data_IF_006592310037
#
_entry.id   IF_006592310037
#
_cell.length_a   1.000
_cell.length_b   1.000
_cell.length_c   1.000
_cell.angle_alpha   90.00
_cell.angle_beta   90.00
_cell.angle_gamma   90.00
#
_symmetry.space_group_name_H-M   'P 1'
#
loop_
_entity.id
_entity.type
_entity.pdbx_description
1 polymer ?
#
# COMPACT_ATOMS: atom_id res chain seq x y z
N UNK A 1 -2.17 -32.98 -7.25
CA UNK A 1 -2.51 -31.37 -7.61
C UNK A 1 -1.03 -30.08 -7.82
N UNK A 2 -1.20 -29.50 -8.22
CA UNK A 2 -0.23 -28.35 -8.15
C UNK A 2 -0.11 -27.06 -6.81
N UNK A 3 0.94 -27.24 -6.71
CA UNK A 3 0.99 -26.71 -5.14
C UNK A 3 0.48 -25.39 -5.18
N UNK A 4 -0.62 -25.00 -4.35
CA UNK A 4 -1.41 -23.77 -4.14
C UNK A 4 -0.09 -22.33 -3.77
N UNK A 5 -0.79 -21.33 -4.16
CA UNK A 5 0.05 -20.07 -4.05
C UNK A 5 -0.75 -19.33 -2.91
N UNK A 6 -0.32 -19.42 -1.13
CA UNK A 6 -1.20 -19.07 -0.61
C UNK A 6 -0.93 -17.04 -0.86
N UNK A 7 -2.16 -16.77 -0.62
CA UNK A 7 -2.49 -15.21 -0.59
C UNK A 7 -3.11 -14.88 1.15
N UNK A 8 -2.32 -14.51 1.83
CA UNK A 8 -3.22 -13.93 3.47
C UNK A 8 -3.40 -12.69 3.16
N UNK A 9 -4.62 -12.43 3.39
CA UNK A 9 -5.68 -11.04 3.32
C UNK A 9 -6.16 -10.94 1.97
N UNK A 10 -6.54 -11.90 1.50
CA UNK A 10 -7.21 -12.34 0.04
C UNK A 10 -8.11 -11.90 -0.37
N UNK A 11 -9.41 -11.55 0.64
CA UNK A 11 -10.64 -10.50 0.87
C UNK A 11 -10.26 -9.46 0.72
N UNK A 12 -9.30 -9.15 1.05
CA UNK A 12 -9.13 -7.35 1.22
C UNK A 12 -8.94 -6.91 -0.23
N UNK A 13 -8.55 -5.59 -0.38
CA UNK A 13 -8.76 -4.36 -1.61
C UNK A 13 -7.78 -5.02 -2.97
N UNK A 14 -6.46 -5.48 -2.30
CA UNK A 14 -5.08 -5.64 -3.08
C UNK A 14 -5.49 -7.24 -3.42
N UNK A 15 -5.57 -7.58 -2.36
CA UNK A 15 -5.59 -9.21 -1.82
C UNK A 15 -6.28 -9.68 -3.33
N UNK A 16 -7.43 -9.23 -3.37
CA UNK A 16 -8.65 -9.59 -4.25
C UNK A 16 -8.55 -10.14 -5.37
N UNK A 17 -7.76 -8.62 -6.06
CA UNK A 17 -7.40 -8.86 -7.14
C UNK A 17 -5.92 -9.67 -7.39
N UNK A 18 -5.05 -9.72 -6.35
CA UNK A 18 -4.20 -10.79 -6.75
C UNK A 18 -4.74 -12.17 -6.69
N UNK A 19 -5.99 -12.54 -5.96
CA UNK A 19 -6.27 -13.67 -6.64
C UNK A 19 -6.60 -13.86 -7.61
N UNK A 20 -7.71 -13.29 -8.06
CA UNK A 20 -8.17 -13.02 -9.21
C UNK A 20 -7.47 -13.53 -10.09
N UNK A 21 -6.01 -12.71 -10.50
CA UNK A 21 -5.11 -12.60 -11.92
C UNK A 21 -4.95 -13.67 -11.25
N UNK A 22 -4.23 -14.37 -10.13
CA UNK A 22 -3.55 -15.70 -10.31
C UNK A 22 -4.16 -17.00 -10.97
N UNK A 23 -5.84 -17.00 -9.94
CA UNK A 23 -6.66 -17.95 -11.07
C UNK A 23 -6.65 -17.44 -12.32
N UNK A 24 -7.36 -16.33 -12.89
CA UNK A 24 -7.19 -16.31 -14.29
C UNK A 24 -5.81 -16.53 -15.23
N UNK A 25 -4.43 -16.93 -14.28
CA UNK A 25 -3.30 -17.41 -14.88
C UNK A 25 -3.42 -18.91 -14.80
N UNK A 26 -4.05 -19.60 -14.31
CA UNK A 26 -4.35 -21.23 -13.91
C UNK A 26 -3.50 -21.41 -13.25
N UNK A 27 -3.08 -20.88 -11.72
CA UNK A 27 -2.85 -21.27 -10.72
C UNK A 27 -3.50 -21.60 -9.65
N UNK A 28 -3.88 -22.28 -9.23
CA UNK A 28 -4.35 -23.13 -7.39
C UNK A 28 -3.49 -21.59 -6.48
N UNK A 29 -4.71 -21.33 -5.81
CA UNK A 29 -4.68 -20.30 -4.86
C UNK A 29 -5.65 -20.72 -3.98
N UNK A 30 -4.45 -20.62 -2.74
CA UNK A 30 -5.46 -20.77 -1.15
C UNK A 30 -5.69 -19.13 -0.44
N UNK A 31 -6.58 -19.14 0.09
CA UNK A 31 -6.70 -17.75 0.62
C UNK A 31 -6.82 -17.89 2.30
N UNK A 32 -5.90 -17.07 2.97
CA UNK A 32 -6.28 -16.55 4.45
C UNK A 32 -6.71 -15.69 4.81
N UNK A 33 -7.80 -15.40 5.57
CA UNK A 33 -8.47 -14.18 5.57
C UNK A 33 -9.51 -13.77 7.05
N UNK A 34 -9.02 -13.13 8.20
CA UNK A 34 -9.70 -13.31 9.47
C UNK A 34 -11.27 -12.33 9.27
N UNK A 35 -11.76 -12.50 8.14
CA UNK A 35 -12.94 -11.23 7.51
C UNK A 35 -13.15 -10.34 8.82
N UNK A 36 -12.03 -9.37 9.24
CA UNK A 36 -12.22 -8.85 10.29
C UNK A 36 -13.55 -7.95 10.48
N UNK A 37 -14.73 -7.16 10.83
CA UNK A 37 -15.34 -6.51 11.10
C UNK A 37 -15.03 -4.83 10.83
N UNK A 38 -13.82 -4.96 11.49
CA UNK A 38 -13.50 -3.50 11.19
C UNK A 38 -13.07 -3.50 9.42
N UNK A 39 -12.37 -4.22 8.46
CA UNK A 39 -12.15 -4.41 7.26
C UNK A 39 -13.65 -4.96 6.18
N UNK A 40 -14.23 -5.59 6.82
CA UNK A 40 -15.39 -6.50 5.90
C UNK A 40 -17.25 -6.39 7.01
N UNK A 41 -17.92 -6.24 6.30
CA UNK A 41 -19.12 -5.62 7.41
C UNK A 41 -19.69 -7.11 7.05
N UNK A 42 -19.78 -7.33 5.81
CA UNK A 42 -20.22 -9.11 5.16
C UNK A 42 -19.47 -9.95 4.92
N UNK A 43 -19.47 -11.11 4.40
CA UNK A 43 -18.23 -11.87 3.33
C UNK A 43 -18.56 -11.48 2.34
N UNK A 44 -17.27 -10.77 1.39
CA UNK A 44 -17.72 -10.09 -0.24
C UNK A 44 -18.22 -10.87 -1.22
N UNK A 45 -18.85 -10.88 -1.86
CA UNK A 45 -19.37 -11.67 -3.23
C UNK A 45 -18.49 -11.55 -3.88
N UNK A 46 -17.25 -10.84 -4.22
CA UNK A 46 -16.53 -11.34 -5.08
C UNK A 46 -15.29 -12.60 -5.16
N UNK A 47 -15.71 -12.85 -3.80
CA UNK A 47 -15.06 -13.67 -3.99
C UNK A 47 -14.68 -15.35 -4.35
N UNK A 48 -14.28 -15.40 -5.05
CA UNK A 48 -14.01 -16.68 -6.33
C UNK A 48 -13.79 -18.14 -5.50
N UNK A 49 -14.91 -18.71 -5.61
CA UNK A 49 -15.26 -19.79 -4.92
C UNK A 49 -14.52 -21.20 -5.58
N UNK A 50 -13.72 -20.53 -6.54
CA UNK A 50 -12.02 -21.64 -7.04
C UNK A 50 -11.40 -22.00 -6.34
N UNK A 51 -10.95 -20.75 -5.45
CA UNK A 51 -9.82 -20.58 -4.01
C UNK A 51 -10.32 -21.42 -3.12
N UNK A 52 -9.35 -21.88 -2.74
CA UNK A 52 -9.07 -22.40 -1.36
C UNK A 52 -9.53 -21.53 -0.68
N UNK A 53 -10.37 -21.41 0.50
CA UNK A 53 -10.79 -20.65 1.74
C UNK A 53 -10.58 -20.66 2.87
N UNK A 54 -9.77 -20.42 3.27
CA UNK A 54 -9.13 -20.92 4.92
C UNK A 54 -9.63 -19.52 5.97
N UNK A 55 -10.72 -19.16 6.37
CA UNK A 55 -11.30 -17.90 6.81
C UNK A 55 -10.73 -18.37 8.82
N UNK A 56 -9.94 -17.42 8.98
CA UNK A 56 -9.38 -17.81 10.37
C UNK A 56 -7.87 -16.33 10.60
N UNK A 57 -7.14 -15.61 11.87
CA UNK A 57 -6.82 -15.11 12.38
C UNK A 57 -5.39 -15.58 11.74
N UNK A 58 -4.22 -14.97 10.69
CA UNK A 58 -3.15 -15.50 11.22
C UNK A 58 -1.91 -15.56 12.60
N UNK A 59 -2.35 -14.72 13.66
CA UNK A 59 -1.99 -14.44 14.52
C UNK A 59 -2.23 -16.09 15.66
N UNK A 60 -3.46 -16.78 15.04
CA UNK A 60 -3.44 -17.95 15.71
C UNK A 60 -2.57 -18.96 14.67
N UNK A 61 -1.26 -19.42 15.84
CA UNK A 61 -0.29 -20.37 15.41
C UNK A 61 -0.88 -21.52 14.44
N UNK A 62 -2.20 -22.23 14.60
CA UNK A 62 -2.55 -23.62 14.16
C UNK A 62 -3.05 -23.26 12.73
N UNK A 63 -4.01 -22.08 12.57
CA UNK A 63 -4.35 -21.30 11.61
C UNK A 63 -3.08 -21.06 10.65
N UNK A 64 -1.99 -20.76 11.01
CA UNK A 64 -0.81 -19.89 10.18
C UNK A 64 0.06 -21.28 9.81
N UNK A 65 0.02 -22.08 10.72
CA UNK A 65 0.34 -23.63 10.43
C UNK A 65 -0.24 -24.32 9.07
N UNK A 66 -1.80 -24.83 9.28
CA UNK A 66 -2.40 -25.08 8.28
C UNK A 66 -2.59 -24.22 6.94
N UNK A 67 -2.44 -22.74 7.12
CA UNK A 67 -2.71 -21.84 5.67
C UNK A 67 -1.13 -22.44 4.87
N UNK A 68 -0.08 -22.47 5.53
CA UNK A 68 1.14 -22.48 5.08
C UNK A 68 1.04 -24.23 4.30
N UNK A 69 0.99 -25.06 4.52
CA UNK A 69 0.84 -26.22 4.55
C UNK A 69 0.74 -26.52 2.73
N UNK A 70 2.21 -26.99 2.50
CA UNK A 70 2.25 -27.27 1.11
C UNK A 70 2.29 -26.16 -0.05
N UNK A 71 1.99 -25.12 0.38
CA UNK A 71 1.96 -23.48 -0.26
C UNK A 71 3.29 -23.65 -1.21
N UNK A 72 3.42 -23.35 -2.65
CA UNK A 72 4.10 -23.00 -3.34
C UNK A 72 4.94 -21.90 -3.80
N UNK A 73 4.14 -20.94 -3.03
CA UNK A 73 4.61 -19.41 -3.11
C UNK A 73 3.79 -18.77 -1.85
N UNK A 74 3.99 -17.60 -1.52
CA UNK A 74 3.63 -17.21 -0.23
C UNK A 74 3.14 -14.94 -0.51
N UNK A 75 1.88 -14.60 -0.86
CA UNK A 75 1.88 -13.56 -1.19
C UNK A 75 1.29 -12.70 0.29
N UNK A 76 1.89 -12.19 0.93
CA UNK A 76 1.99 -12.04 2.63
C UNK A 76 1.15 -9.95 2.22
N UNK A 77 -0.18 -10.39 2.21
CA UNK A 77 -1.51 -8.75 2.35
C UNK A 77 -2.19 -8.50 3.43
N UNK A 78 -1.65 -9.55 4.07
CA UNK A 78 -2.90 -9.60 5.41
C UNK A 78 -1.72 -8.32 6.28
N UNK A 79 -2.89 -7.10 6.71
CA UNK A 79 -2.33 -5.82 7.53
C UNK A 79 -3.31 -5.43 8.12
N UNK A 80 -3.42 -4.64 9.19
CA UNK A 80 -4.16 -3.43 9.65
C UNK A 80 -3.54 -2.49 8.81
N UNK A 81 -4.17 -1.20 8.43
CA UNK A 81 -3.50 -0.47 7.37
C UNK A 81 -4.38 1.09 7.91
N UNK A 82 -3.77 1.86 7.79
CA UNK A 82 -4.14 3.68 7.69
C UNK A 82 -3.22 4.40 8.81
N UNK A 83 -3.30 5.19 8.94
CA UNK A 83 -2.93 5.63 9.81
C UNK A 83 -3.35 6.00 11.43
N UNK A 84 -4.57 5.16 11.79
CA UNK A 84 -5.12 4.90 13.11
C UNK A 84 -5.86 5.87 13.58
N UNK A 85 -6.24 5.85 14.77
CA UNK A 85 -6.99 7.02 15.39
C UNK A 85 -6.19 7.83 16.55
N UNK A 86 -5.54 7.21 17.56
CA UNK A 86 -4.66 7.82 18.09
C UNK A 86 -3.69 6.51 18.67
N UNK A 87 -2.90 7.02 19.97
CA UNK A 87 -1.53 6.11 20.32
C UNK A 87 -2.39 4.42 21.23
N UNK A 88 -3.23 4.28 21.28
CA UNK A 88 -4.20 3.50 21.72
C UNK A 88 -4.56 2.07 20.51
N UNK A 89 -4.51 2.35 19.48
CA UNK A 89 -4.00 1.18 18.29
C UNK A 89 -2.92 0.50 18.12
N UNK A 90 -2.02 1.45 18.84
CA UNK A 90 -0.36 0.49 18.48
C UNK A 90 -0.41 -0.80 18.80
N UNK A 91 -0.98 -1.55 19.70
CA UNK A 91 -0.65 -2.91 19.98
C UNK A 91 -1.76 -3.70 18.74
N UNK A 92 -2.93 -2.87 18.27
CA UNK A 92 -3.92 -3.83 17.21
C UNK A 92 -2.70 -3.78 16.01
N UNK A 93 -1.83 -3.03 15.84
CA UNK A 93 -0.91 -2.70 14.48
C UNK A 93 -0.04 -3.64 15.16
N UNK A 94 0.79 -3.69 16.05
CA UNK A 94 1.62 -4.53 16.50
C UNK A 94 0.97 -5.67 16.51
N UNK A 95 0.47 -6.32 16.96
CA UNK A 95 -0.47 -7.71 16.53
C UNK A 95 -0.86 -8.07 15.25
N UNK A 96 -1.73 -6.91 14.67
CA UNK A 96 -1.87 -7.65 13.23
C UNK A 96 -1.00 -7.72 11.97
N UNK A 97 0.02 -6.62 12.50
CA UNK A 97 1.35 -6.65 10.95
C UNK A 97 2.18 -7.34 12.00
N UNK A 98 3.14 -7.23 12.89
CA UNK A 98 4.50 -7.72 13.23
C UNK A 98 4.39 -9.09 13.84
N UNK A 99 3.37 -9.26 14.75
CA UNK A 99 2.66 -10.60 15.30
C UNK A 99 2.31 -11.54 14.56
N UNK A 100 1.29 -11.42 13.81
CA UNK A 100 1.09 -12.07 12.56
C UNK A 100 2.07 -12.35 11.47
N UNK A 101 2.76 -11.18 11.15
CA UNK A 101 4.06 -11.75 10.20
C UNK A 101 5.05 -12.67 10.80
N UNK A 102 5.32 -12.83 12.37
CA UNK A 102 6.04 -13.74 13.30
C UNK A 102 5.48 -15.17 13.24
N UNK A 103 4.24 -15.13 13.19
CA UNK A 103 3.48 -16.76 13.14
C UNK A 103 3.67 -17.26 11.93
N UNK A 104 3.52 -16.47 10.83
CA UNK A 104 3.66 -16.73 9.43
C UNK A 104 5.20 -17.44 9.36
N UNK A 105 6.25 -16.45 9.53
CA UNK A 105 7.44 -16.91 8.76
C UNK A 105 7.77 -18.07 9.92
N UNK A 106 7.10 -18.24 11.43
CA UNK A 106 7.54 -19.31 11.50
C UNK A 106 7.40 -20.97 11.70
N UNK A 107 5.63 -20.66 11.07
CA UNK A 107 4.84 -21.58 10.05
C UNK A 107 5.90 -21.90 9.05
N UNK A 108 6.01 -21.18 7.83
CA UNK A 108 7.17 -21.23 7.15
C UNK A 108 8.20 -22.15 7.30
N UNK A 109 9.27 -21.87 8.08
CA UNK A 109 10.26 -22.30 8.86
C UNK A 109 10.10 -23.04 9.06
N UNK A 110 8.99 -23.80 10.10
CA UNK A 110 8.55 -25.19 10.61
C UNK A 110 8.53 -26.05 9.46
N UNK A 111 7.89 -25.67 8.56
CA UNK A 111 7.43 -26.46 7.15
C UNK A 111 8.82 -26.83 6.20
N UNK A 112 10.07 -26.30 6.32
CA UNK A 112 10.73 -25.79 5.29
C UNK A 112 10.74 -25.51 3.68
N UNK A 113 9.76 -24.22 4.52
CA UNK A 113 9.48 -23.86 2.97
C UNK A 113 10.40 -23.40 1.94
N UNK A 114 10.54 -24.01 0.62
CA UNK A 114 11.67 -23.46 -0.04
C UNK A 114 11.09 -22.73 -1.31
N UNK A 115 9.73 -22.12 -1.36
CA UNK A 115 9.38 -21.09 -2.49
C UNK A 115 9.47 -19.79 -2.44
N UNK A 116 8.92 -18.99 -2.73
CA UNK A 116 8.92 -17.46 -2.58
C UNK A 116 7.68 -16.86 -1.41
N UNK A 117 8.74 -15.54 -1.25
CA UNK A 117 7.85 -15.03 -0.51
C UNK A 117 7.79 -13.23 -0.84
N UNK A 118 6.42 -12.61 -1.20
CA UNK A 118 5.92 -11.64 -1.69
C UNK A 118 5.44 -11.03 -0.56
N UNK A 119 6.22 -9.74 -0.01
CA UNK A 119 5.40 -9.30 0.92
C UNK A 119 4.68 -7.85 0.56
N UNK A 120 3.59 -7.04 1.08
CA UNK A 120 3.21 -6.19 0.94
C UNK A 120 3.28 -5.51 1.56
N UNK A 121 4.46 -4.35 1.26
CA UNK A 121 5.25 -3.59 2.38
C UNK A 121 4.45 -2.15 1.23
N UNK A 122 4.83 -0.55 1.55
CA UNK A 122 4.58 0.36 1.46
C UNK A 122 5.39 1.89 1.14
N UNK A 123 5.43 2.68 0.67
CA UNK A 123 5.76 3.88 0.28
C UNK A 123 6.23 4.80 1.70
N UNK A 124 5.15 4.28 2.77
CA UNK A 124 5.46 4.78 4.23
C UNK A 124 6.59 4.96 5.08
N UNK A 125 7.25 3.93 4.15
CA UNK A 125 8.72 3.66 5.17
C UNK A 125 9.57 4.48 4.71
N UNK A 126 9.41 5.40 3.95
CA UNK A 126 10.47 6.60 3.25
C UNK A 126 9.92 7.32 4.51
N UNK A 127 8.80 7.64 5.09
CA UNK A 127 8.56 8.98 5.66
C UNK A 127 8.31 10.30 4.70
N UNK A 128 9.32 11.01 5.05
CA UNK A 128 8.84 12.51 4.01
C UNK A 128 10.39 12.26 2.52
N UNK A 129 9.31 12.39 1.68
CA UNK A 129 10.01 11.71 0.41
C UNK A 129 12.02 12.43 0.47
N UNK A 130 12.20 12.07 -0.82
CA UNK A 130 13.65 12.69 -1.48
C UNK A 130 13.75 14.27 -1.81
N UNK A 131 14.68 14.90 -1.16
CA UNK A 131 14.67 16.36 -1.47
C UNK A 131 16.04 16.83 -2.00
N UNK A 132 16.45 17.99 -2.97
CA UNK A 132 17.47 18.56 -3.07
C UNK A 132 17.68 20.14 -2.85
N UNK A 133 18.53 20.36 -2.13
CA UNK A 133 18.97 21.71 -1.45
C UNK A 133 19.92 22.33 -2.64
N UNK A 134 19.72 23.28 -3.63
CA UNK A 134 20.91 23.73 -4.51
C UNK A 134 22.63 24.08 -3.14
N UNK A 135 22.52 24.58 -2.59
CA UNK A 135 23.51 24.28 -1.57
C UNK A 135 24.13 22.74 -1.18
N UNK A 136 23.40 22.00 -0.58
CA UNK A 136 23.49 21.35 0.15
C UNK A 136 23.17 19.65 -0.63
N UNK A 137 22.96 19.41 -1.55
CA UNK A 137 22.69 18.33 -2.50
C UNK A 137 21.76 17.57 -1.91
N UNK A 138 21.48 16.32 -1.87
CA UNK A 138 20.40 15.66 -1.39
C UNK A 138 20.31 15.80 0.33
N UNK A 139 18.82 16.02 0.70
CA UNK A 139 18.50 16.37 2.17
C UNK A 139 17.38 15.79 2.27
N UNK A 140 17.27 15.03 3.75
CA UNK A 140 16.08 14.49 4.31
C UNK A 140 15.73 15.78 5.71
N UNK A 141 14.42 16.03 5.15
CA UNK A 141 13.70 17.33 5.75
C UNK A 141 13.26 16.19 7.01
N UNK A 142 13.21 17.51 8.36
CA UNK A 142 12.63 16.46 9.53
C UNK A 142 11.44 16.77 9.16
N UNK A 143 10.46 16.18 10.52
CA UNK A 143 9.20 16.67 10.33
C UNK A 143 8.66 18.26 10.49
N UNK A 144 7.59 18.50 9.30
CA UNK A 144 7.46 19.28 9.44
C UNK A 144 6.80 20.34 10.55
N UNK A 145 7.07 21.10 10.89
CA UNK A 145 6.86 22.00 12.11
C UNK A 145 5.41 23.16 12.08
N UNK A 146 4.26 22.77 13.18
CA UNK A 146 2.62 23.00 13.27
C UNK A 146 2.58 24.61 12.59
N UNK A 147 3.69 25.41 13.50
CA UNK A 147 3.80 26.69 13.28
C UNK A 147 3.99 27.21 12.03
N UNK A 148 4.62 26.50 11.10
CA UNK A 148 4.80 26.65 9.01
C UNK A 148 3.55 26.16 8.78
N UNK A 149 3.07 25.23 9.10
CA UNK A 149 1.88 24.49 8.51
C UNK A 149 0.25 25.67 8.93
N UNK A 150 0.62 26.07 10.54
CA UNK A 150 -0.57 27.28 10.66
C UNK A 150 -0.30 27.94 9.43
N UNK A 151 0.54 28.45 9.23
CA UNK A 151 1.25 30.01 8.57
C UNK A 151 0.73 30.05 7.04
N UNK A 152 0.27 28.01 6.50
CA UNK A 152 -0.07 27.86 4.80
C UNK A 152 1.87 27.87 4.51
N UNK A 153 2.86 27.41 5.59
CA UNK A 153 4.09 27.23 4.40
C UNK A 153 3.72 26.16 5.01
N UNK A 154 3.82 25.63 3.92
CA UNK A 154 3.52 23.59 3.67
C UNK A 154 4.83 22.93 3.01
N UNK A 155 5.72 23.27 2.08
CA UNK A 155 7.05 22.96 2.00
C UNK A 155 7.61 22.97 2.50
N UNK A 156 8.65 21.85 3.31
CA UNK A 156 9.55 21.49 3.95
C UNK A 156 11.11 22.90 3.43
N UNK A 157 11.73 23.16 4.31
CA UNK A 157 12.90 24.08 4.29
C UNK A 157 14.12 23.09 4.10
N UNK A 158 14.68 23.04 4.05
CA UNK A 158 16.32 22.89 3.95
C UNK A 158 17.12 22.63 5.36
N UNK A 159 17.40 21.64 5.50
CA UNK A 159 17.32 21.76 7.47
C UNK A 159 19.19 22.39 7.82
N UNK A 160 19.77 22.78 6.80
CA UNK A 160 20.98 23.37 6.83
C UNK A 160 20.84 24.65 6.26
N UNK A 161 20.17 25.05 5.83
CA UNK A 161 20.07 26.76 5.31
C UNK A 161 18.51 27.18 5.14
N UNK A 162 17.39 26.71 5.62
CA UNK A 162 16.47 27.11 5.42
C UNK A 162 15.57 27.55 3.97
N UNK A 163 16.66 27.22 2.88
CA UNK A 163 16.10 27.45 1.52
C UNK A 163 14.83 26.47 0.76
N UNK A 164 14.23 26.79 0.21
CA UNK A 164 13.17 25.68 -0.33
C UNK A 164 13.64 24.81 -1.32
N UNK A 165 13.32 23.50 -0.90
CA UNK A 165 14.01 22.13 -1.51
C UNK A 165 13.00 21.89 -3.00
N UNK A 166 13.71 20.94 -3.48
CA UNK A 166 13.10 20.66 -4.35
C UNK A 166 12.78 19.15 -4.35
N UNK A 167 11.42 18.90 -4.54
CA UNK A 167 11.38 17.20 -4.39
C UNK A 167 11.45 16.37 -5.62
N UNK A 168 12.21 14.88 -5.42
CA UNK A 168 12.85 14.16 -6.03
C UNK A 168 11.99 13.10 -6.00
N UNK A 169 12.55 11.91 -7.12
CA UNK A 169 11.71 10.85 -7.00
C UNK A 169 12.55 9.57 -5.76
N UNK A 170 12.13 9.06 -5.57
CA UNK A 170 12.49 7.91 -4.08
C UNK A 170 12.61 6.83 -4.68
N UNK A 171 13.90 6.44 -5.19
CA UNK A 171 14.58 4.85 -5.26
C UNK A 171 14.29 4.32 -3.63
N UNK A 172 15.12 2.81 -3.94
CA UNK A 172 14.33 2.10 -3.15
C UNK A 172 15.42 2.12 -1.70
N UNK A 173 16.88 2.26 -2.17
CA UNK A 173 17.76 2.33 -1.26
C UNK A 173 17.79 4.16 -0.16
N UNK A 174 16.70 4.84 -0.63
CA UNK A 174 16.61 5.93 0.29
C UNK A 174 16.56 5.33 1.45
N UNK A 175 16.89 6.60 2.15
CA UNK A 175 16.76 6.22 4.24
C UNK A 175 15.16 5.84 4.38
N UNK A 176 15.15 5.01 5.14
CA UNK A 176 13.60 4.60 5.83
C UNK A 176 13.83 5.54 6.80
N UNK A 177 12.41 6.32 6.80
CA UNK A 177 12.38 7.17 8.35
C UNK A 177 10.48 7.13 8.20
N UNK A 178 9.94 5.96 9.11
CA UNK A 178 8.46 5.82 8.95
C UNK A 178 8.58 6.93 10.09
N UNK A 179 6.95 7.54 9.81
CA UNK A 179 6.64 8.77 10.20
C UNK A 179 4.87 8.80 11.23
N UNK A 180 4.30 7.20 11.14
CA UNK A 180 3.52 6.78 11.86
C UNK A 180 3.34 5.20 12.37
N UNK A 181 2.75 4.78 13.50
CA UNK A 181 2.66 3.41 13.49
C UNK A 181 2.71 2.50 12.65
N UNK A 182 1.91 2.35 11.80
CA UNK A 182 1.78 1.52 10.11
C UNK A 182 2.93 1.60 9.76
N UNK A 183 3.84 2.72 9.31
CA UNK A 183 5.22 3.15 9.14
C UNK A 183 5.79 1.77 9.57
N UNK A 184 5.98 2.26 10.68
CA UNK A 184 6.79 1.43 11.66
C UNK A 184 6.66 -0.04 11.49
N UNK A 185 5.39 -0.73 11.65
CA UNK A 185 4.83 -2.03 11.49
C UNK A 185 5.30 -2.67 10.19
N UNK A 186 5.41 -1.65 9.24
CA UNK A 186 5.58 -1.95 7.90
C UNK A 186 7.10 -2.26 7.73
N UNK A 187 7.84 -1.39 8.40
CA UNK A 187 9.05 -1.50 8.08
C UNK A 187 9.58 -2.69 9.06
N UNK A 188 9.19 -3.01 10.36
CA UNK A 188 9.48 -4.07 10.71
C UNK A 188 8.68 -5.55 10.25
N UNK A 189 7.73 -5.48 8.84
CA UNK A 189 7.60 -6.57 8.55
C UNK A 189 8.46 -7.01 7.71
N UNK A 190 9.41 -6.00 6.91
CA UNK A 190 10.67 -5.49 5.80
C UNK A 190 11.50 -6.79 6.69
N UNK A 191 12.28 -5.97 7.63
CA UNK A 191 13.28 -6.17 8.31
C UNK A 191 12.86 -7.89 8.88
N UNK A 192 12.19 -8.62 9.54
CA UNK A 192 11.38 -9.42 9.93
C UNK A 192 11.86 -10.59 8.79
N UNK A 193 11.06 -10.38 7.48
CA UNK A 193 10.79 -11.12 6.11
C UNK A 193 12.36 -11.35 5.43
N UNK A 194 13.06 -9.94 5.53
CA UNK A 194 14.75 -10.28 5.38
C UNK A 194 15.33 -10.91 6.13
N UNK A 195 15.34 -11.22 7.31
CA UNK A 195 15.93 -11.98 8.00
C UNK A 195 15.76 -13.12 7.59
N UNK A 196 14.55 -13.45 7.56
CA UNK A 196 13.69 -14.73 7.41
C UNK A 196 14.51 -15.63 6.04
N UNK A 197 14.48 -14.45 4.83
CA UNK A 197 15.03 -15.10 3.61
C UNK A 197 16.08 -15.39 3.76
N UNK A 198 17.28 -14.42 5.16
CA UNK A 198 19.14 -14.24 5.01
C UNK A 198 19.38 -15.72 5.79
N UNK A 199 18.68 -16.10 6.33
CA UNK A 199 19.00 -17.49 7.43
C UNK A 199 18.10 -18.68 6.46
N UNK A 200 17.31 -18.24 5.95
CA UNK A 200 16.72 -19.87 5.47
C UNK A 200 16.84 -19.83 3.68
N UNK A 201 17.54 -18.87 3.28
CA UNK A 201 17.99 -19.13 1.95
C UNK A 201 16.45 -18.49 1.17
N UNK A 202 15.31 -18.72 1.48
CA UNK A 202 14.01 -18.06 0.88
C UNK A 202 14.39 -16.81 0.79
N UNK A 203 13.85 -16.79 -1.61
CA UNK A 203 13.83 -15.50 -1.66
C UNK A 203 12.73 -14.66 -1.84
N UNK A 204 13.10 -13.22 -0.77
CA UNK A 204 11.76 -12.44 -0.31
C UNK A 204 11.93 -11.44 -0.90
N UNK A 205 11.06 -10.70 -1.39
CA UNK A 205 10.20 -9.40 -2.76
C UNK A 205 10.01 -8.68 -1.76
N UNK A 206 9.93 -7.54 -1.45
CA UNK A 206 9.03 -6.02 -0.80
C UNK A 206 8.35 -5.85 -1.55
N UNK A 207 7.20 -5.13 -2.12
CA UNK A 207 6.58 -4.47 -2.80
C UNK A 207 6.06 -3.51 -2.06
N UNK A 208 6.82 -2.10 -2.13
CA UNK A 208 6.29 -0.79 -1.29
C UNK A 208 5.72 -0.51 -2.33
N UNK A 209 4.03 -0.76 -2.41
CA UNK A 209 2.85 -0.17 -2.67
C UNK A 209 3.00 1.91 -2.28
N UNK A 210 2.76 2.62 -3.29
CA UNK A 210 2.33 3.88 -3.53
C UNK A 210 1.18 3.89 -3.27
N UNK A 211 0.52 4.78 -3.86
CA UNK A 211 -1.49 5.53 -3.63
C UNK A 211 -2.08 4.34 -4.08
N UNK A 212 -2.46 3.27 -3.65
CA UNK A 212 -3.27 2.21 -4.50
C UNK A 212 -4.75 2.67 -4.95
N UNK A 213 -5.49 2.66 -5.71
CA UNK A 213 -6.75 3.04 -5.98
C UNK A 213 -7.69 1.75 -6.93
N UNK A 214 -8.75 2.11 -7.27
CA UNK A 214 -9.44 1.15 -7.80
C UNK A 214 -11.18 0.44 -7.25
N UNK A 215 -11.50 -0.86 -8.45
CA UNK A 215 -12.82 -0.93 -7.49
C UNK A 215 -11.98 -2.01 -6.52
N UNK A 216 -13.29 -2.43 -5.58
CA UNK A 216 -13.27 -2.91 -4.07
C UNK A 216 -12.87 -1.93 -3.07
N UNK A 217 -11.94 -0.65 -3.43
CA UNK A 217 -11.50 0.37 -2.17
C UNK A 217 -12.25 0.17 -1.64
N UNK A 218 -12.10 -0.23 -0.10
CA UNK A 218 -13.22 0.46 1.18
C UNK A 218 -13.88 1.58 1.37
N UNK A 219 -15.03 1.97 1.41
CA UNK A 219 -15.19 2.81 1.88
C UNK A 219 -14.93 3.80 3.31
N UNK A 220 -14.83 5.21 3.18
CA UNK A 220 -14.28 6.20 4.07
C UNK A 220 -14.65 5.85 5.90
N UNK A 221 -13.22 5.18 5.74
CA UNK A 221 -12.28 4.50 6.92
C UNK A 221 -11.98 5.49 7.88
N UNK A 222 -11.24 5.24 9.08
CA UNK A 222 -10.00 5.76 9.60
C UNK A 222 -8.93 5.46 9.20
N UNK A 223 -9.20 3.63 8.50
CA UNK A 223 -7.68 3.28 7.49
C UNK A 223 -7.95 3.15 6.69
N UNK A 224 -8.81 4.41 5.83
CA UNK A 224 -8.91 4.73 4.04
C UNK A 224 -7.76 5.38 3.47
N UNK A 225 -7.69 5.34 2.02
CA UNK A 225 -6.82 6.10 1.81
C UNK A 225 -7.48 7.13 0.66
N UNK A 226 -6.68 8.37 0.56
CA UNK A 226 -7.44 9.29 -0.14
C UNK A 226 -8.15 9.11 -0.86
N UNK A 227 -7.99 8.68 -1.57
CA UNK A 227 -9.03 8.36 -2.74
C UNK A 227 -10.41 7.87 -2.39
N UNK A 228 -10.16 7.07 -1.10
CA UNK A 228 -11.65 6.21 -0.81
C UNK A 228 -11.94 7.30 -0.03
N UNK A 229 -11.51 8.04 0.52
CA UNK A 229 -11.89 9.24 1.32
C UNK A 229 -13.02 10.47 0.23
N UNK A 230 -12.44 10.79 -0.88
CA UNK A 230 -12.53 11.63 -1.45
C UNK A 230 -13.84 10.91 -2.70
N UNK A 231 -14.15 9.62 -2.95
CA UNK A 231 -15.27 8.68 -3.53
C UNK A 231 -15.67 8.48 -2.43
N UNK A 232 -15.84 8.55 -1.03
CA UNK A 232 -16.76 8.80 -0.20
C UNK A 232 -17.69 9.61 -0.09
N UNK A 233 -16.88 11.01 -0.19
CA UNK A 233 -17.48 12.34 -0.06
C UNK A 233 -18.52 12.54 -1.54
N UNK A 234 -18.16 11.94 -2.51
CA UNK A 234 -18.98 12.13 -3.86
C UNK A 234 -19.77 11.12 -3.83
N UNK A 235 -20.21 10.08 -3.32
CA UNK A 235 -21.37 8.89 -2.94
C UNK A 235 -21.98 9.56 -1.93
N UNK A 236 -21.88 10.48 -1.30
CA UNK A 236 -22.67 10.91 -0.43
C UNK A 236 -22.88 12.35 -0.57
N UNK A 237 -22.99 13.07 -1.97
CA UNK A 237 -23.36 14.07 -2.39
C UNK A 237 -22.51 15.07 -1.98
N UNK A 238 -21.55 15.08 -1.27
CA UNK A 238 -20.18 16.00 -0.40
C UNK A 238 -19.28 16.30 -1.70
N UNK A 239 -18.99 17.51 -1.33
CA UNK A 239 -17.36 18.16 -1.91
C UNK A 239 -16.31 17.92 -0.78
N UNK A 240 -15.09 16.82 -1.44
CA UNK A 240 -14.03 16.70 -1.28
C UNK A 240 -13.18 17.38 -0.22
N UNK A 241 -12.56 17.66 0.83
CA UNK A 241 -11.91 18.25 1.41
C UNK A 241 -10.37 18.35 1.22
N UNK A 242 -10.00 18.80 0.59
CA UNK A 242 -8.55 18.50 0.25
C UNK A 242 -7.59 20.06 0.98
N UNK A 243 -6.64 19.05 1.90
CA UNK A 243 -6.02 19.72 2.73
C UNK A 243 -4.61 20.65 2.77
N UNK A 244 -4.44 21.07 2.80
CA UNK A 244 -3.36 22.46 2.94
C UNK A 244 -3.39 22.84 1.71
N UNK A 245 -2.45 23.34 0.58
CA UNK A 245 -2.97 23.67 -0.77
C UNK A 245 -3.25 22.53 -1.95
N UNK A 246 -3.43 21.41 -1.48
CA UNK A 246 -3.51 20.67 -2.51
C UNK A 246 -2.33 19.56 -3.36
N UNK A 247 -1.39 20.67 -2.83
CA UNK A 247 0.01 20.33 -3.37
C UNK A 247 0.92 19.07 -3.54
N UNK A 248 0.51 18.39 -2.66
CA UNK A 248 1.01 17.41 -2.17
C UNK A 248 1.34 16.40 -3.14
N UNK A 249 2.49 15.81 -3.50
CA UNK A 249 2.16 14.96 -4.57
C UNK A 249 2.91 13.58 -4.10
N UNK A 250 2.15 12.54 -5.07
CA UNK A 250 1.83 11.27 -4.85
C UNK A 250 1.87 10.56 -6.24
N UNK A 251 1.99 9.28 -5.92
CA UNK A 251 2.46 8.16 -6.91
C UNK A 251 0.83 7.33 -7.04
N UNK A 252 -0.06 7.57 -7.77
CA UNK A 252 -1.31 7.15 -7.69
C UNK A 252 -1.58 5.66 -8.78
N UNK A 253 -1.11 5.07 -8.26
CA UNK A 253 -1.01 2.97 -8.88
C UNK A 253 -2.37 2.42 -8.86
N UNK A 254 -2.99 2.19 -10.16
CA UNK A 254 -3.93 1.33 -10.47
C UNK A 254 -3.87 0.11 -9.54
N UNK A 255 -4.76 -0.90 -8.83
CA UNK A 255 -5.36 -1.80 -7.99
C UNK A 255 -4.35 -2.86 -8.75
N UNK A 256 -4.96 -3.14 -10.31
CA UNK A 256 -4.48 -4.23 -11.40
C UNK A 256 -3.13 -3.97 -11.82
N UNK A 257 -2.44 -2.87 -11.73
CA UNK A 257 -0.72 -2.60 -11.18
C UNK A 257 -0.39 -3.32 -10.50
N UNK A 258 -1.02 -3.24 -9.25
CA UNK A 258 -0.15 -3.75 -8.23
C UNK A 258 -0.37 -5.06 -7.94
N UNK A 259 -1.47 -5.61 -8.37
CA UNK A 259 -1.99 -7.37 -8.54
C UNK A 259 -0.95 -7.44 -9.83
N UNK A 260 -0.52 -7.44 -10.53
CA UNK A 260 0.58 -7.12 -11.83
C UNK A 260 1.89 -7.25 -11.08
N UNK A 261 1.97 -6.86 -10.03
CA UNK A 261 3.58 -6.46 -9.82
C UNK A 261 3.52 -7.33 -8.61
N UNK A 262 3.02 -8.42 -8.40
CA UNK A 262 2.63 -9.43 -7.25
C UNK A 262 2.76 -10.69 -7.61
N UNK A 263 1.75 -10.97 -8.78
CA UNK A 263 1.44 -12.17 -9.78
C UNK A 263 3.14 -12.50 -10.45
N UNK A 264 3.90 -11.10 -10.63
CA UNK A 264 5.30 -10.86 -11.33
C UNK A 264 6.36 -11.33 -10.59
N UNK A 265 6.56 -11.01 -9.31
CA UNK A 265 7.63 -11.70 -8.34
C UNK A 265 6.68 -13.22 -7.39
N UNK A 266 6.17 -13.36 -7.54
CA UNK A 266 5.04 -14.75 -7.24
C UNK A 266 5.79 -15.82 -8.24
N UNK A 267 5.28 -15.41 -9.36
CA UNK A 267 5.45 -16.64 -10.85
C UNK A 267 6.38 -16.40 -11.89
N UNK A 268 7.24 -14.96 -12.08
CA UNK A 268 8.48 -14.96 -13.04
C UNK A 268 9.21 -15.75 -13.10
N UNK A 269 9.88 -15.66 -13.83
CA UNK A 269 11.05 -17.44 -14.30
C UNK A 269 11.98 -17.63 -13.31
N UNK A 270 12.26 -16.23 -12.81
CA UNK A 270 13.62 -15.75 -11.35
C UNK A 270 12.90 -15.03 -10.84
N UNK A 271 13.28 -15.32 -9.27
CA UNK A 271 13.13 -14.82 -8.08
C UNK A 271 13.81 -13.56 -8.07
N UNK A 272 13.35 -12.85 -7.42
CA UNK A 272 14.00 -11.42 -7.48
C UNK A 272 13.84 -10.56 -5.88
N UNK A 273 14.92 -11.25 -4.72
CA UNK A 273 14.83 -10.94 -3.69
C UNK A 273 15.06 -9.12 -3.60
N UNK A 274 14.74 -8.64 -2.60
CA UNK A 274 14.81 -7.21 -2.13
C UNK A 274 13.38 -6.31 -2.16
N UNK A 275 13.65 -5.27 -1.48
CA UNK A 275 12.57 -4.20 -2.23
C UNK A 275 12.26 -3.25 -3.65
N UNK A 276 10.78 -3.00 -4.03
CA UNK A 276 10.76 -2.57 -4.90
C UNK A 276 9.71 -1.87 -4.82
N UNK A 277 9.66 -0.65 -5.42
CA UNK A 277 8.48 0.56 -5.47
C UNK A 277 7.77 0.44 -6.89
N UNK A 278 6.48 -0.09 -6.08
CA UNK A 278 4.96 -0.27 -6.62
C UNK A 278 4.08 0.62 -7.13
N UNK A 279 4.54 1.52 -8.41
CA UNK A 279 4.08 2.47 -8.81
C UNK A 279 3.78 2.96 -10.19
N UNK A 280 2.86 4.34 -10.66
CA UNK A 280 2.60 4.48 -11.81
C UNK A 280 4.65 4.90 -12.31
N UNK A 281 5.35 5.90 -11.57
CA UNK A 281 6.23 6.50 -12.02
C UNK A 281 5.77 8.33 -12.78
N UNK A 282 4.64 8.67 -12.40
CA UNK A 282 3.88 9.67 -12.78
C UNK A 282 3.58 10.61 -11.38
N UNK A 283 3.70 11.75 -11.16
CA UNK A 283 3.62 12.50 -9.72
C UNK A 283 2.27 13.09 -10.26
N UNK A 284 1.36 12.90 -9.10
CA UNK A 284 0.30 13.83 -9.25
C UNK A 284 0.04 14.76 -8.08
N UNK A 285 -0.48 16.14 -7.80
CA UNK A 285 -0.52 16.46 -6.66
C UNK A 285 -1.66 15.91 -6.56
N UNK A 286 -2.61 15.96 -4.81
CA UNK A 286 -3.62 15.42 -4.62
C UNK A 286 -4.72 16.32 -4.75
N UNK A 287 -4.46 17.33 -5.24
CA UNK A 287 -5.69 18.12 -6.04
C UNK A 287 -5.97 17.78 -7.45
N UNK A 288 -5.11 17.43 -7.43
CA UNK A 288 -5.18 16.95 -9.29
C UNK A 288 -5.91 15.36 -9.20
N UNK A 289 -5.63 14.69 -8.62
CA UNK A 289 -6.48 13.40 -8.05
C UNK A 289 -8.18 13.51 -7.60
N UNK A 290 -8.17 14.42 -6.92
CA UNK A 290 -9.50 15.11 -6.55
C UNK A 290 -10.30 15.54 -7.69
N UNK A 291 -9.64 16.04 -8.82
CA UNK A 291 -10.16 17.08 -9.57
C UNK A 291 -10.76 15.70 -10.79
N UNK A 292 -10.02 14.71 -10.57
CA UNK A 292 -9.57 13.41 -11.71
C UNK A 292 -10.97 12.75 -11.20
N UNK A 293 -11.06 12.65 -10.24
CA UNK A 293 -12.31 11.92 -9.66
C UNK A 293 -13.75 12.84 -9.90
N UNK A 294 -13.59 14.11 -9.81
CA UNK A 294 -14.60 15.22 -9.75
C UNK A 294 -15.51 14.73 -11.44
N UNK A 295 -14.28 14.91 -12.04
CA UNK A 295 -14.79 14.57 -13.54
C UNK A 295 -15.48 13.01 -13.72
N UNK A 296 -14.58 12.06 -13.36
CA UNK A 296 -15.37 10.62 -13.71
C UNK A 296 -16.49 10.45 -12.79
N UNK A 297 -16.68 11.32 -11.48
CA UNK A 297 -18.37 11.16 -11.27
C UNK A 297 -19.47 12.19 -11.46
N UNK A 298 -19.05 13.04 -12.57
CA UNK A 298 -19.83 13.97 -13.26
C UNK A 298 -20.49 14.93 -11.52
N UNK A 299 -19.80 15.28 -11.26
CA UNK A 299 -20.03 15.93 -9.60
C UNK A 299 -19.73 17.56 -10.66
N UNK A 300 -21.26 18.42 -9.84
CA UNK A 300 -21.84 19.30 -9.67
C UNK A 300 -20.68 20.30 -9.55
N UNK A 301 -20.56 21.40 -9.92
CA UNK A 301 -19.75 22.46 -9.49
C UNK A 301 -20.30 22.75 -8.30
N UNK A 302 -20.83 22.85 -7.43
CA UNK A 302 -21.01 22.87 -6.03
C UNK A 302 -20.34 21.98 -5.11
N UNK A 303 -19.90 20.79 -5.87
CA UNK A 303 -19.44 19.61 -5.37
C UNK A 303 -17.91 19.31 -5.76
N UNK A 304 -17.71 20.65 -6.44
CA UNK A 304 -15.78 20.96 -6.72
C UNK A 304 -15.05 20.62 -5.13
N UNK A 305 -13.60 20.01 -5.54
CA UNK A 305 -12.73 19.95 -4.34
C UNK A 305 -12.90 21.18 -3.78
N UNK A 306 -12.66 20.92 -2.36
CA UNK A 306 -12.32 22.18 -1.62
C UNK A 306 -11.26 22.39 -1.12
N UNK A 307 -10.25 23.32 -1.18
CA UNK A 307 -9.26 23.25 -0.62
C UNK A 307 -9.53 23.95 0.54
N UNK A 308 -8.83 23.65 1.72
CA UNK A 308 -9.16 23.90 2.88
C UNK A 308 -8.19 24.90 3.68
N UNK A 309 -6.85 24.34 3.55
CA UNK A 309 -5.70 24.99 4.57
C UNK A 309 -5.52 24.16 5.53
N UNK A 310 -6.27 23.44 6.22
CA UNK A 310 -6.06 22.22 6.91
C UNK A 310 -4.98 21.65 6.80
N UNK A 311 -4.34 21.03 8.19
CA UNK A 311 -3.47 20.29 7.95
C UNK A 311 -3.29 19.10 9.19
N UNK A 312 -2.79 17.71 8.90
CA UNK A 312 -2.92 17.08 9.82
C UNK A 312 -1.10 16.43 10.51
N UNK A 313 -1.01 15.98 11.50
CA UNK A 313 0.54 15.74 12.04
C UNK A 313 0.75 14.84 11.61
N UNK A 314 1.93 14.55 11.28
CA UNK A 314 2.19 13.37 10.76
C UNK A 314 2.31 12.81 9.49
N UNK A 315 1.69 13.96 7.97
CA UNK A 315 1.03 13.61 7.13
C UNK A 315 2.60 14.35 6.19
N UNK A 316 3.30 12.91 5.07
CA UNK A 316 4.47 13.74 4.51
C UNK A 316 4.01 15.06 3.27
N UNK A 317 5.12 15.66 3.34
CA UNK A 317 4.69 16.28 1.67
C UNK A 317 4.66 15.73 0.75
N UNK A 318 5.95 15.23 0.59
CA UNK A 318 6.15 14.56 -1.19
C UNK A 318 6.63 13.45 -0.99
N UNK A 319 6.13 11.95 -1.73
CA UNK A 319 6.37 11.06 -1.70
C UNK A 319 6.11 10.49 -3.09
N UNK A 320 7.08 10.43 -3.82
CA UNK A 320 7.41 9.74 -5.67
C UNK A 320 7.88 8.81 -6.04
N UNK A 321 7.24 7.51 -6.08
CA UNK A 321 8.33 6.70 -6.82
C UNK A 321 9.72 7.04 -7.64
N UNK A 322 10.70 6.46 -7.48
CA UNK A 322 11.37 6.00 -8.70
C UNK A 322 11.03 4.51 -9.15
N UNK A 323 10.31 4.32 -10.37
CA UNK A 323 9.88 2.72 -10.61
C UNK A 323 11.06 2.18 -11.68
N UNK A 324 12.37 2.36 -11.60
CA UNK A 324 12.84 2.23 -12.45
C UNK A 324 13.69 0.32 -12.10
N UNK A 325 14.29 0.58 -10.91
CA UNK A 325 14.49 -0.52 -10.18
C UNK A 325 13.09 -1.85 -10.71
N UNK A 326 11.78 -1.14 -10.24
CA UNK A 326 11.49 -2.45 -10.64
C UNK A 326 11.16 -2.57 -12.24
N UNK A 327 11.27 -1.88 -12.84
CA UNK A 327 10.81 -1.96 -14.42
C UNK A 327 12.21 -2.98 -14.67
N UNK A 328 13.79 -2.74 -14.72
CA UNK A 328 15.10 -3.54 -15.08
C UNK A 328 14.93 -4.69 -14.28
N UNK A 329 14.50 -4.50 -12.91
CA UNK A 329 14.93 -6.48 -12.42
C UNK A 329 13.34 -7.57 -12.17
N UNK A 330 12.38 -6.34 -12.05
CA UNK A 330 11.49 -7.32 -11.44
C UNK A 330 10.34 -7.62 -13.19
N UNK A 331 10.71 -6.82 -13.92
CA UNK A 331 10.06 -6.66 -15.48
C UNK A 331 8.81 -5.95 -15.52
N UNK A 332 8.94 -5.28 -14.26
CA UNK A 332 7.19 -4.40 -13.76
C UNK A 332 7.52 -2.88 -14.33
N UNK A 333 6.21 -3.07 -14.96
CA UNK A 333 5.73 -1.32 -15.46
C UNK A 333 4.20 -0.92 -15.24
N UNK A 334 3.94 0.16 -14.82
CA UNK A 334 2.24 0.17 -14.65
C UNK A 334 1.69 0.67 -16.10
N UNK A 335 0.52 0.15 -16.20
CA UNK A 335 0.20 0.32 -17.68
C UNK A 335 -1.09 0.78 -17.79
N UNK A 336 -1.91 1.09 -16.79
CA UNK A 336 -3.38 1.28 -16.58
C UNK A 336 -3.41 3.27 -16.50
N UNK A 337 -4.29 3.29 -17.42
CA UNK A 337 -4.15 4.87 -18.01
C UNK A 337 -4.73 5.41 -16.54
N UNK A 338 -4.97 6.61 -15.87
CA UNK A 338 -5.20 7.34 -14.81
C UNK A 338 -6.14 7.58 -15.20
N UNK A 339 -6.41 8.19 -15.75
CA UNK A 339 -7.91 9.16 -16.07
C UNK A 339 -9.42 7.74 -15.96
N UNK A 340 -8.91 6.94 -17.03
CA UNK A 340 -9.72 5.39 -17.26
C UNK A 340 -10.02 4.86 -15.81
N UNK A 341 -9.01 4.92 -15.22
CA UNK A 341 -8.73 3.95 -13.85
C UNK A 341 -9.73 4.81 -12.99
N UNK A 342 -9.59 6.26 -13.12
CA UNK A 342 -10.29 6.90 -12.47
C UNK A 342 -12.12 6.91 -12.69
N UNK A 343 -12.25 6.73 -13.90
CA UNK A 343 -13.70 6.25 -14.16
C UNK A 343 -14.28 5.17 -13.39
N UNK A 344 -13.22 4.15 -13.89
CA UNK A 344 -13.97 3.28 -13.22
C UNK A 344 -13.99 2.86 -11.82
N UNK A 345 -13.20 3.66 -10.75
CA UNK A 345 -13.17 3.72 -9.78
C UNK A 345 -14.05 4.46 -8.95
N UNK A 346 -14.56 5.45 -9.77
CA UNK A 346 -15.27 6.19 -9.76
C UNK A 346 -17.23 5.81 -9.92
N UNK A 347 -17.27 4.37 -10.95
CA UNK A 347 -18.23 3.53 -11.31
C UNK A 347 -18.21 2.45 -10.19
N UNK A 348 -17.68 1.61 -9.85
CA UNK A 348 -17.26 0.81 -8.99
C UNK A 348 -17.93 1.08 -7.56
N UNK A 349 -18.36 0.06 -7.12
CA UNK A 349 -19.17 0.28 -5.43
C UNK A 349 -18.24 0.14 -4.62
N UNK A 350 -18.04 1.02 -4.00
CA UNK A 350 -17.07 1.13 -2.68
C UNK A 350 -17.66 -0.17 -1.67
N UNK A 351 -16.43 -1.27 -1.10
CA UNK A 351 -16.29 -2.47 -0.48
C UNK A 351 -17.34 -1.35 1.07
N UNK A 352 -18.27 -2.01 2.19
CA UNK A 352 -18.59 -1.80 2.94
C UNK A 352 -17.98 -2.25 3.71
#
# INVERSE_FOLDING_TARGET
>A
MPAPILVTGGAGFIGSHVVDLLLSDGHEVRVLDALLPAAHRERPDYLDPVAEWIEGDLRDADVAARAVDGAAAVCHQAAMVGLGVDFGDVPDYVAHNDYATAQLLRALAARGFAGRLVLASSMVVYGEGRYRCPEHGIVAPGPRVPADLDAGRFEPPCPHCGRPLAALTVPEDATLDPRSVYAATKLAQEHLCSVFGRETGVPVTALRYHNVYGPRMPRDTPYAGVASIFRSAYAAGRAPRVFEDGGQRRDFVHVRDVARANVRALTGPDPVPGAFNVASGTPRTVLDMARALARACDAAPEAAPRVTGEWRAGDVRHVVAAPDRAAERLGFRAREDFDAGMAEFAAAPLRG
#
